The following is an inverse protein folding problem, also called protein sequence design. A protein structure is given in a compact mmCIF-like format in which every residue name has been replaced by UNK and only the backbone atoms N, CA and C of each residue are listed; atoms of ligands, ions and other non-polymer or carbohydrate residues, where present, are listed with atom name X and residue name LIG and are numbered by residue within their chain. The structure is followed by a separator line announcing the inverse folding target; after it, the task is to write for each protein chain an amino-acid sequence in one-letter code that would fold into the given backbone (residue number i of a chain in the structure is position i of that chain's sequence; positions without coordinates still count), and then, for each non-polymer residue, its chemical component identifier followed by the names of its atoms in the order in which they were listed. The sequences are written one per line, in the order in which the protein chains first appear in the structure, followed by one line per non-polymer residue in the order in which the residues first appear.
data_IF_485741897010
#
_entry.id   IF_485741897010
#
_cell.length_a   1.000
_cell.length_b   1.000
_cell.length_c   1.000
_cell.angle_alpha   90.00
_cell.angle_beta   90.00
_cell.angle_gamma   90.00
#
_symmetry.space_group_name_H-M   'P 1'
#
loop_
_entity.id
_entity.type
_entity.pdbx_description
1 polymer ?
#
# COMPACT_ATOMS: atom_id res chain seq x y z
N UNK A 1 -6.13 12.83 23.43
CA UNK A 1 -6.73 11.49 24.31
C UNK A 1 -6.97 11.18 24.91
N UNK A 2 -8.43 9.93 24.34
CA UNK A 2 -9.19 9.28 25.14
C UNK A 2 -8.36 7.96 25.22
N UNK A 3 -8.34 8.00 27.00
CA UNK A 3 -8.33 6.74 27.36
C UNK A 3 -9.10 5.99 28.05
N UNK A 4 -9.43 4.47 26.62
CA UNK A 4 -10.22 3.95 27.05
C UNK A 4 -10.23 3.18 28.81
N UNK A 5 -10.68 3.44 29.66
CA UNK A 5 -10.69 2.79 30.82
C UNK A 5 -11.08 0.95 30.84
N UNK A 6 -9.99 0.37 30.78
CA UNK A 6 -10.39 -1.59 30.70
C UNK A 6 -11.72 -1.41 31.74
N UNK A 7 -12.92 -2.18 31.44
CA UNK A 7 -13.91 -2.40 31.61
C UNK A 7 -13.11 -3.79 32.62
N UNK A 8 -13.35 -3.86 34.14
CA UNK A 8 -13.17 -4.79 34.87
C UNK A 8 -13.42 -6.01 34.19
N UNK A 9 -12.35 -7.12 34.51
CA UNK A 9 -12.56 -8.03 34.34
C UNK A 9 -13.75 -9.25 34.50
N UNK A 10 -14.08 -8.64 35.80
CA UNK A 10 -15.14 -9.05 36.24
C UNK A 10 -16.42 -9.04 35.42
N UNK A 11 -16.96 -8.10 34.68
CA UNK A 11 -17.96 -8.20 33.76
C UNK A 11 -18.05 -8.75 32.58
N UNK A 12 -16.70 -9.38 32.06
CA UNK A 12 -16.28 -10.20 31.26
C UNK A 12 -16.87 -11.88 31.06
N UNK A 13 -16.62 -12.25 32.63
CA UNK A 13 -17.30 -13.52 32.76
C UNK A 13 -18.38 -14.00 32.53
N UNK A 14 -19.27 -13.18 32.48
CA UNK A 14 -21.10 -13.50 32.05
C UNK A 14 -21.63 -13.48 31.50
N UNK A 15 -20.74 -13.13 30.24
CA UNK A 15 -21.28 -13.04 28.80
C UNK A 15 -20.45 -13.94 27.51
N UNK A 16 -19.62 -14.03 28.14
CA UNK A 16 -18.61 -15.33 27.19
C UNK A 16 -18.83 -16.91 27.13
N UNK A 17 -20.02 -17.27 26.73
CA UNK A 17 -20.37 -18.88 26.00
C UNK A 17 -20.12 -18.62 24.57
N UNK A 18 -19.96 -17.34 23.32
CA UNK A 18 -19.90 -17.71 22.05
C UNK A 18 -18.16 -17.33 21.79
N UNK A 19 -18.37 -18.29 21.39
CA UNK A 19 -16.61 -17.96 20.33
C UNK A 19 -16.93 -16.89 19.47
N UNK A 20 -16.29 -15.81 19.53
CA UNK A 20 -16.51 -14.76 18.44
C UNK A 20 -14.84 -15.41 17.73
N UNK A 21 -15.39 -15.72 16.18
CA UNK A 21 -14.61 -15.88 14.99
C UNK A 21 -14.03 -14.67 14.73
N UNK A 22 -12.39 -14.64 14.84
CA UNK A 22 -11.47 -13.17 14.16
C UNK A 22 -10.75 -13.93 13.00
N UNK A 23 -10.95 -13.40 11.28
CA UNK A 23 -10.04 -13.94 10.41
C UNK A 23 -9.17 -12.92 9.77
N UNK A 24 -8.61 -13.09 9.15
CA UNK A 24 -7.49 -12.48 8.56
C UNK A 24 -7.04 -12.77 7.15
N UNK A 25 -7.08 -11.93 6.21
CA UNK A 25 -6.76 -12.21 4.92
C UNK A 25 -5.94 -11.21 4.57
N UNK A 26 -4.93 -11.90 3.55
CA UNK A 26 -3.69 -11.63 2.59
C UNK A 26 -3.44 -11.58 1.52
N UNK A 27 -3.37 -10.67 0.32
CA UNK A 27 -3.13 -10.28 -1.25
C UNK A 27 -1.58 -10.90 -1.21
N UNK A 28 -1.34 -11.55 -2.78
CA UNK A 28 -0.08 -11.87 -3.36
C UNK A 28 0.18 -10.41 -3.80
N UNK A 29 1.32 -10.55 -4.44
CA UNK A 29 1.84 -9.48 -5.19
C UNK A 29 1.31 -8.88 -6.68
N UNK A 30 0.98 -9.81 -7.08
CA UNK A 30 -0.26 -9.39 -7.93
C UNK A 30 -2.12 -9.23 -8.12
N UNK A 31 -1.95 -8.93 -6.86
CA UNK A 31 -3.59 -8.74 -6.43
C UNK A 31 -3.34 -7.07 -6.91
N UNK A 32 -4.62 -6.23 -7.60
CA UNK A 32 -4.71 -5.30 -8.24
C UNK A 32 -4.42 -4.14 -7.13
N UNK A 33 -4.77 -4.01 -6.27
CA UNK A 33 -4.21 -3.35 -4.66
C UNK A 33 -2.73 -3.38 -4.93
N UNK A 34 -2.32 -4.40 -4.22
CA UNK A 34 -0.91 -4.39 -4.22
C UNK A 34 0.02 -4.04 -5.41
N UNK A 35 -0.28 -4.82 -6.41
CA UNK A 35 0.08 -4.15 -7.57
C UNK A 35 -0.21 -2.10 -7.85
N UNK A 36 -0.91 -1.79 -7.06
CA UNK A 36 -0.80 -0.24 -7.11
C UNK A 36 -0.38 0.32 -6.28
N UNK A 37 -0.45 0.11 -5.00
CA UNK A 37 0.94 0.13 -4.07
C UNK A 37 2.42 0.24 -4.79
N UNK A 38 3.10 -0.77 -5.53
CA UNK A 38 3.87 -1.02 -5.52
C UNK A 38 3.95 -0.06 -6.47
N UNK A 39 3.47 0.30 -7.90
CA UNK A 39 3.36 1.29 -8.30
C UNK A 39 3.98 2.30 -7.79
N UNK A 40 2.96 3.06 -6.80
CA UNK A 40 3.09 4.26 -6.65
C UNK A 40 4.32 4.49 -5.44
N UNK A 41 4.76 3.30 -4.69
CA UNK A 41 5.80 3.21 -4.16
C UNK A 41 7.33 3.34 -5.41
N UNK A 42 7.41 2.81 -6.29
CA UNK A 42 8.27 3.35 -7.29
C UNK A 42 8.21 3.94 -8.02
N UNK A 43 7.29 4.60 -8.36
CA UNK A 43 7.24 6.24 -8.54
C UNK A 43 8.16 6.82 -7.66
N UNK A 44 7.44 7.15 -6.01
CA UNK A 44 7.95 7.78 -5.52
C UNK A 44 9.56 7.32 -4.86
N UNK A 45 9.72 6.28 -4.93
CA UNK A 45 11.61 5.73 -4.85
C UNK A 45 12.12 6.70 -5.87
N UNK A 46 11.62 6.59 -7.14
CA UNK A 46 12.52 7.03 -8.46
C UNK A 46 12.70 8.52 -8.38
N UNK A 47 11.66 9.74 -7.53
CA UNK A 47 11.67 10.41 -7.19
C UNK A 47 12.44 11.27 -6.43
N UNK A 48 12.43 10.27 -5.45
CA UNK A 48 13.36 10.81 -4.40
C UNK A 48 14.94 10.14 -4.21
N UNK A 49 15.32 9.12 -5.01
CA UNK A 49 16.47 9.28 -5.44
C UNK A 49 17.54 10.31 -5.82
N UNK A 50 16.84 10.84 -6.79
CA UNK A 50 17.61 12.28 -7.54
C UNK A 50 17.09 13.57 -6.74
N UNK A 51 15.78 13.60 -6.11
CA UNK A 51 15.75 14.86 -5.22
C UNK A 51 14.71 14.43 -3.91
N UNK A 52 15.80 14.37 -2.82
CA UNK A 52 15.30 13.81 -1.14
C UNK A 52 14.27 14.60 -1.00
N UNK A 53 13.99 16.12 -1.52
CA UNK A 53 13.19 17.12 -0.90
C UNK A 53 11.76 16.51 -1.88
N UNK A 54 11.59 15.81 -2.30
CA UNK A 54 10.40 15.69 -3.45
C UNK A 54 9.33 14.98 -2.35
N UNK A 55 8.42 15.44 -2.76
CA UNK A 55 6.64 15.25 -2.33
C UNK A 55 5.99 15.23 -3.36
N UNK A 56 5.52 13.42 -2.92
CA UNK A 56 4.99 12.56 -3.95
C UNK A 56 3.95 12.57 -3.52
N UNK A 57 2.20 12.36 -4.24
CA UNK A 57 1.45 11.86 -3.75
C UNK A 57 0.67 10.86 -5.18
N UNK A 58 1.13 9.81 -5.76
CA UNK A 58 0.68 8.95 -6.11
C UNK A 58 -0.30 8.21 -5.85
N UNK A 59 -1.79 8.05 -6.75
CA UNK A 59 -2.50 7.26 -6.26
C UNK A 59 -2.50 6.28 -8.04
N UNK A 60 -2.88 5.15 -7.99
CA UNK A 60 -2.68 4.09 -9.07
C UNK A 60 -4.66 3.40 -8.92
N UNK A 61 -4.64 3.15 -10.17
CA UNK A 61 -6.39 2.11 -10.36
C UNK A 61 -5.75 0.93 -11.07
N UNK A 62 -5.87 -0.29 -11.09
CA UNK A 62 -5.34 -1.12 -12.25
C UNK A 62 -6.77 -2.00 -12.60
N UNK A 63 -6.73 -2.37 -13.72
CA UNK A 63 -8.31 -3.43 -14.19
C UNK A 63 -7.62 -3.58 -15.32
N UNK A 64 -8.24 -5.03 -15.61
CA UNK A 64 -7.55 -5.50 -16.68
C UNK A 64 -7.32 -5.21 -18.51
N UNK A 65 -5.59 -4.71 -18.60
CA UNK A 65 -5.33 -4.33 -19.43
C UNK A 65 -5.30 -2.81 -19.61
N UNK A 66 -5.32 -2.43 -18.48
CA UNK A 66 -5.10 -0.57 -17.95
C UNK A 66 -4.76 -0.59 -16.45
N UNK A 67 -3.50 0.69 -16.57
CA UNK A 67 -3.24 1.19 -15.37
C UNK A 67 -3.87 2.90 -15.39
N UNK A 68 -4.45 3.20 -14.78
CA UNK A 68 -4.06 4.63 -14.25
C UNK A 68 -3.78 5.46 -13.25
N UNK A 69 -2.89 6.35 -13.36
CA UNK A 69 -1.88 6.64 -12.42
C UNK A 69 -2.03 8.15 -12.05
N UNK A 70 -2.31 8.91 -10.59
CA UNK A 70 -2.62 10.10 -10.87
C UNK A 70 -2.49 10.32 -10.01
N UNK A 71 -2.42 11.65 -9.59
CA UNK A 71 -1.89 12.27 -7.95
C UNK A 71 -0.97 14.12 -8.16
N UNK A 72 -0.48 14.10 -7.64
CA UNK A 72 0.12 15.35 -6.98
C UNK A 72 1.64 15.15 -6.65
N UNK A 73 2.58 16.12 -7.23
CA UNK A 73 3.85 16.40 -7.28
C UNK A 73 4.67 17.48 -7.01
N UNK A 74 5.55 17.61 -6.41
CA UNK A 74 6.51 18.45 -5.99
C UNK A 74 7.61 18.06 -5.91
N UNK A 75 8.53 18.27 -7.57
CA UNK A 75 9.92 17.76 -7.48
C UNK A 75 11.14 18.86 -8.51
N UNK A 76 11.64 18.75 -8.45
CA UNK A 76 12.85 18.82 -9.16
C UNK A 76 13.48 17.91 -9.96
N UNK A 77 13.13 16.92 -10.24
CA UNK A 77 13.46 15.56 -11.18
C UNK A 77 12.83 15.18 -12.01
N UNK A 78 12.92 14.86 -13.06
CA UNK A 78 12.10 14.46 -14.10
C UNK A 78 12.28 12.60 -14.10
N UNK A 79 10.86 11.95 -13.98
CA UNK A 79 10.80 10.53 -13.87
C UNK A 79 10.03 10.04 -15.24
N UNK A 80 9.93 9.11 -15.78
CA UNK A 80 9.12 8.67 -16.60
C UNK A 80 8.25 7.54 -16.16
N UNK A 81 7.30 7.95 -15.42
CA UNK A 81 6.19 7.38 -14.63
C UNK A 81 5.58 5.95 -15.38
N UNK A 82 5.45 6.06 -16.97
CA UNK A 82 4.93 5.31 -17.37
C UNK A 82 5.91 3.71 -18.07
N UNK A 83 7.23 4.90 -17.81
CA UNK A 83 8.59 3.40 -18.02
C UNK A 83 8.22 2.85 -16.20
N UNK A 84 8.42 3.81 -15.01
CA UNK A 84 9.02 2.96 -13.68
C UNK A 84 7.61 1.73 -13.87
N UNK A 85 6.18 1.83 -13.93
CA UNK A 85 4.94 1.44 -14.00
C UNK A 85 5.24 0.12 -14.79
N UNK A 86 6.13 0.50 -15.68
CA UNK A 86 5.40 -0.87 -16.53
C UNK A 86 6.87 -1.64 -15.96
N UNK A 87 7.83 -1.54 -15.74
CA UNK A 87 9.04 -2.13 -14.97
C UNK A 87 8.60 -3.39 -13.83
N UNK A 88 7.83 -2.27 -13.31
CA UNK A 88 7.18 -2.75 -11.69
C UNK A 88 6.14 -3.86 -12.24
N UNK A 89 5.75 -3.60 -13.15
CA UNK A 89 4.55 -5.21 -13.53
C UNK A 89 4.88 -5.75 -13.64
N UNK A 90 5.81 -6.01 -14.84
CA UNK A 90 6.95 -7.07 -15.21
C UNK A 90 8.01 -7.79 -14.73
N UNK A 91 8.18 -6.76 -13.23
CA UNK A 91 8.97 -7.23 -11.84
C UNK A 91 7.80 -8.46 -11.20
N UNK A 92 7.03 -8.32 -11.25
CA UNK A 92 5.73 -8.86 -10.28
C UNK A 92 5.20 -10.17 -11.14
N UNK A 93 5.46 -10.18 -12.19
CA UNK A 93 5.37 -11.40 -13.46
C UNK A 93 4.45 -11.15 -14.10
N UNK A 94 4.17 -10.51 -14.55
CA UNK A 94 2.82 -9.83 -15.59
C UNK A 94 3.30 -9.61 -16.79
N UNK A 95 4.28 -10.60 -17.31
CA UNK A 95 5.23 -10.48 -18.77
C UNK A 95 4.44 -11.15 -19.74
N UNK A 96 2.96 -11.52 -19.71
CA UNK A 96 2.73 -11.96 -20.96
C UNK A 96 1.26 -12.50 -20.97
N UNK A 97 0.64 -11.42 -22.40
CA UNK A 97 -1.04 -11.65 -22.24
C UNK A 97 -1.57 -12.46 -22.17
N UNK A 98 -1.37 -13.57 -21.71
CA UNK A 98 -2.62 -15.05 -21.39
C UNK A 98 -2.90 -14.86 -20.00
N UNK A 99 -2.73 -13.68 -19.13
CA UNK A 99 -2.83 -13.66 -18.11
C UNK A 99 -3.77 -12.45 -18.24
N UNK A 100 -4.04 -11.92 -18.89
CA UNK A 100 -5.45 -10.87 -18.93
C UNK A 100 -4.55 -9.37 -18.70
N UNK A 101 -3.24 -9.78 -18.95
CA UNK A 101 -2.66 -8.40 -18.09
C UNK A 101 -1.09 -8.54 -18.23
N UNK A 102 -0.46 -7.34 -18.83
CA UNK A 102 0.82 -7.63 -19.35
C UNK A 102 1.23 -6.42 -19.31
N UNK A 103 3.15 -6.09 -18.70
CA UNK A 103 3.60 -5.09 -18.23
C UNK A 103 3.99 -4.45 -19.93
N UNK A 104 4.28 -5.15 -20.85
CA UNK A 104 4.34 -4.59 -22.22
C UNK A 104 3.70 -4.33 -22.71
N UNK A 105 2.07 -4.21 -22.91
CA UNK A 105 1.14 -4.15 -23.66
C UNK A 105 -0.03 -3.40 -22.74
N UNK A 106 0.02 -3.31 -21.61
CA UNK A 106 -1.14 -2.91 -21.00
C UNK A 106 -0.97 -0.97 -20.96
N UNK A 107 -2.52 -0.61 -21.43
CA UNK A 107 -2.08 1.16 -21.46
C UNK A 107 -2.06 1.40 -19.99
N UNK A 108 -1.02 2.43 -20.24
CA UNK A 108 -0.91 3.22 -18.72
C UNK A 108 -1.46 4.52 -19.30
N UNK A 109 -2.74 4.92 -18.25
CA UNK A 109 -2.33 6.82 -18.20
C UNK A 109 -1.94 7.28 -17.31
N UNK A 110 -1.70 8.37 -17.30
CA UNK A 110 -1.20 9.15 -16.49
C UNK A 110 -2.03 10.61 -16.55
N UNK A 111 -2.07 11.15 -14.93
CA UNK A 111 -2.94 12.29 -14.77
C UNK A 111 -1.80 13.12 -13.65
N UNK A 112 -0.90 13.67 -13.56
CA UNK A 112 -0.22 14.14 -12.70
C UNK A 112 0.16 15.51 -12.96
N UNK A 113 -0.23 16.18 -11.80
CA UNK A 113 -0.50 18.07 -11.47
C UNK A 113 0.40 17.96 -10.42
N UNK A 114 0.81 19.56 -10.18
CA UNK A 114 1.66 20.21 -9.11
C UNK A 114 0.90 19.93 -8.26
N UNK A 115 1.81 19.94 -6.70
CA UNK A 115 1.29 20.30 -5.31
C UNK A 115 0.46 21.04 -5.33
N UNK A 116 -0.85 21.35 -4.62
CA UNK A 116 -1.78 22.76 -4.56
C UNK A 116 -0.31 24.04 -3.55
N UNK A 117 -0.19 25.12 -4.37
CA UNK A 117 -0.32 25.88 -3.08
C UNK A 117 -0.09 25.71 -1.81
N UNK A 118 -1.51 25.89 -1.48
CA UNK A 118 -2.19 26.04 -0.55
C UNK A 118 -1.92 24.99 0.61
N UNK A 119 -1.74 23.60 0.15
CA UNK A 119 -1.43 22.83 1.10
C UNK A 119 0.37 23.00 1.39
N UNK A 120 0.71 23.07 0.27
CA UNK A 120 2.08 23.49 0.43
C UNK A 120 2.36 24.28 1.75
N UNK A 121 1.87 25.38 2.25
CA UNK A 121 2.28 26.58 2.95
C UNK A 121 1.94 25.90 4.04
N UNK A 122 1.20 24.85 4.17
CA UNK A 122 0.98 24.03 6.22
C UNK A 122 1.78 23.37 5.83
N UNK A 123 2.35 22.30 5.08
CA UNK A 123 3.15 21.59 5.59
C UNK A 123 4.89 22.14 5.28
N UNK A 124 5.07 23.25 4.70
CA UNK A 124 6.29 23.64 5.01
C UNK A 124 6.95 23.75 6.44
N UNK A 125 5.69 24.66 6.86
CA UNK A 125 5.99 24.86 8.58
C UNK A 125 5.69 23.75 9.18
N UNK A 126 5.99 22.69 8.66
CA UNK A 126 5.33 21.49 9.78
C UNK A 126 4.38 20.87 9.93
N UNK A 127 3.25 21.26 9.54
CA UNK A 127 2.02 21.03 9.42
C UNK A 127 1.72 19.63 8.61
N UNK A 128 0.44 18.86 8.99
CA UNK A 128 0.26 17.79 8.49
C UNK A 128 -0.79 18.02 6.77
N UNK A 129 -0.04 17.18 5.94
CA UNK A 129 -0.47 17.11 4.85
C UNK A 129 -1.75 16.77 4.67
N UNK A 130 -2.68 16.07 5.36
CA UNK A 130 -3.49 15.99 5.67
C UNK A 130 -4.28 16.16 7.07
N UNK A 131 -5.92 15.42 7.15
CA UNK A 131 -6.48 15.29 8.40
C UNK A 131 -6.50 13.29 8.38
N UNK A 132 -6.31 13.39 9.41
CA UNK A 132 -6.07 11.94 10.06
C UNK A 132 -6.11 11.47 11.52
N UNK A 133 -6.80 10.41 11.74
CA UNK A 133 -7.14 9.81 13.19
C UNK A 133 -5.67 8.52 12.88
N UNK A 134 -5.39 7.80 13.89
CA UNK A 134 -4.30 6.82 13.94
C UNK A 134 -4.91 6.27 15.26
N UNK A 135 -4.77 4.70 14.75
CA UNK A 135 -4.91 3.73 16.01
C UNK A 135 -3.18 2.36 15.66
N UNK A 136 -3.25 2.51 17.17
CA UNK A 136 -2.41 1.60 17.62
C UNK A 136 -2.51 -0.19 18.21
N UNK A 137 -1.63 -0.86 18.21
CA UNK A 137 -2.32 -1.93 18.74
C UNK A 137 -1.14 -3.41 18.87
N UNK A 138 -0.65 -4.08 19.76
CA UNK A 138 0.25 -4.88 19.95
C UNK A 138 -0.28 -6.42 20.24
N UNK A 139 0.11 -7.47 20.22
CA UNK A 139 -0.35 -8.86 20.87
C UNK A 139 0.69 -9.27 20.94
N UNK A 140 0.87 -10.33 22.25
CA UNK A 140 1.87 -11.03 22.54
C UNK A 140 1.09 -12.74 21.87
N UNK A 141 1.08 -12.66 20.31
CA UNK A 141 0.84 -14.17 20.10
C UNK A 141 1.86 -14.28 18.71
N UNK A 142 2.87 -13.48 18.59
CA UNK A 142 3.92 -14.11 17.45
C UNK A 142 5.12 -12.55 18.05
N UNK A 143 6.46 -13.61 17.51
CA UNK A 143 7.59 -12.56 17.72
C UNK A 143 7.40 -10.95 17.10
N UNK A 144 6.91 -10.95 16.55
CA UNK A 144 6.70 -9.55 15.56
C UNK A 144 5.75 -8.34 16.06
N UNK A 145 5.00 -9.04 17.44
CA UNK A 145 3.76 -8.54 18.05
C UNK A 145 2.73 -8.25 17.39
N UNK A 146 2.14 -8.52 16.15
CA UNK A 146 1.40 -8.68 15.30
C UNK A 146 -0.07 -9.78 15.42
N UNK A 147 -1.33 -10.17 15.64
CA UNK A 147 -1.66 -10.88 15.34
C UNK A 147 -1.41 -11.95 14.57
N UNK A 148 -1.86 -13.38 15.32
CA UNK A 148 -1.63 -14.60 14.62
C UNK A 148 -1.85 -14.66 13.33
N UNK A 149 -3.43 -14.65 13.38
CA UNK A 149 -4.04 -14.59 12.04
C UNK A 149 -4.12 -13.88 10.85
N UNK A 150 -3.12 -12.71 10.79
CA UNK A 150 -2.51 -11.64 9.97
C UNK A 150 -1.20 -12.34 9.53
N UNK A 151 -0.54 -12.63 10.46
CA UNK A 151 0.89 -13.90 10.45
C UNK A 151 1.10 -14.79 9.47
N UNK A 152 0.47 -15.49 9.61
CA UNK A 152 -0.19 -16.88 9.20
C UNK A 152 -0.78 -16.20 7.73
N UNK A 153 -1.69 -15.40 7.37
CA UNK A 153 -2.50 -15.08 6.25
C UNK A 153 -1.01 -14.87 4.92
N UNK A 154 -0.15 -14.09 5.71
CA UNK A 154 1.15 -13.30 5.32
C UNK A 154 2.13 -14.47 4.95
N UNK A 155 2.30 -15.25 5.75
CA UNK A 155 3.26 -16.21 5.49
C UNK A 155 2.71 -17.52 4.21
N UNK A 156 1.50 -17.93 4.63
CA UNK A 156 1.08 -18.47 3.27
C UNK A 156 1.36 -17.84 1.77
N UNK A 157 0.71 -16.37 1.93
CA UNK A 157 0.79 -16.26 0.82
C UNK A 157 2.93 -15.90 0.09
N UNK A 158 3.25 -15.48 1.38
CA UNK A 158 4.48 -15.74 0.50
C UNK A 158 5.62 -16.76 0.04
N UNK A 159 5.11 -17.85 1.27
CA UNK A 159 5.77 -19.58 0.37
C UNK A 159 4.71 -19.00 -1.02
N UNK A 160 3.51 -18.98 -1.18
CA UNK A 160 2.98 -19.19 -2.72
C UNK A 160 3.81 -18.54 -3.58
N UNK A 161 4.20 -17.10 -3.26
CA UNK A 161 4.97 -16.12 -4.70
C UNK A 161 5.95 -17.07 -4.56
N UNK A 162 7.47 -17.45 -3.37
CA UNK A 162 8.51 -18.04 -3.77
C UNK A 162 8.32 -19.43 -4.46
N UNK A 163 7.01 -20.39 -4.44
CA UNK A 163 6.92 -21.19 -5.01
C UNK A 163 6.18 -21.07 -6.42
N UNK A 164 5.65 -20.27 -6.78
CA UNK A 164 5.32 -19.77 -8.11
C UNK A 164 6.33 -19.11 -9.33
N UNK A 165 7.59 -18.32 -8.44
CA UNK A 165 8.81 -17.84 -8.62
C UNK A 165 9.69 -18.94 -9.28
N UNK A 166 9.56 -20.42 -8.96
CA UNK A 166 10.35 -20.96 -9.05
C UNK A 166 10.03 -22.07 -9.92
#
# INVERSE_FOLDING_TARGET
LMIFRSVPALYIGVIMNEHKLFTSESVGEGHPDKLCDQISDAVLDSMIADDPDSRVAIECVATTGMVFITGEVSTKTYVDISKVARETILEIGYDRAKYGFDGTTCAILTSIKEQSKDIAMGVDIGGAGDQGIMFGGAVDETPNYMPLAITLAREIIMKLTTLTRN
#
